data_IF_959565003769
#
_entry.id   IF_959565003769
#
_cell.length_a   1.000
_cell.length_b   1.000
_cell.length_c   1.000
_cell.angle_alpha   90.00
_cell.angle_beta   90.00
_cell.angle_gamma   90.00
#
_symmetry.space_group_name_H-M   'P 1'
#
loop_
_entity.id
_entity.type
_entity.pdbx_description
1 polymer ?
#
# COMPACT_ATOMS: atom_id res chain seq x y z
N UNK A 1 16.87 10.72 19.96
CA UNK A 1 18.37 11.05 20.40
C UNK A 1 18.68 11.28 21.21
N UNK A 2 18.57 11.24 22.75
CA UNK A 2 19.00 12.62 23.78
C UNK A 2 20.97 12.61 23.50
N UNK A 3 20.89 14.16 24.45
CA UNK A 3 22.18 14.25 24.88
C UNK A 3 22.22 14.72 25.92
N UNK A 4 23.12 13.96 26.78
CA UNK A 4 23.41 14.25 28.65
C UNK A 4 25.03 14.89 28.60
N UNK A 5 24.80 15.94 29.12
CA UNK A 5 25.90 16.40 29.42
C UNK A 5 26.64 16.25 31.21
N UNK A 6 27.35 16.91 31.48
CA UNK A 6 27.97 17.58 33.13
C UNK A 6 29.25 17.42 32.89
N UNK A 7 30.31 17.97 34.34
CA UNK A 7 31.65 18.21 34.10
C UNK A 7 32.65 16.61 33.89
N UNK A 8 31.83 15.67 34.14
CA UNK A 8 32.96 14.59 33.72
C UNK A 8 32.86 14.26 32.16
N UNK A 9 31.70 15.03 31.11
CA UNK A 9 31.66 14.74 30.12
C UNK A 9 30.40 14.85 29.23
N UNK A 10 30.43 14.09 27.94
CA UNK A 10 29.38 14.33 27.47
C UNK A 10 28.92 12.35 26.60
N UNK A 11 27.58 12.57 26.97
CA UNK A 11 26.94 11.29 26.68
C UNK A 11 25.70 11.10 25.64
N UNK A 12 26.15 10.52 24.41
CA UNK A 12 24.85 10.45 23.56
C UNK A 12 24.34 9.12 23.74
N UNK A 13 22.93 9.13 23.40
CA UNK A 13 22.06 7.65 23.46
C UNK A 13 22.27 7.24 22.18
N UNK A 14 21.62 5.97 22.03
CA UNK A 14 21.10 5.73 20.30
C UNK A 14 20.22 6.37 20.02
N UNK A 15 20.34 5.80 18.26
CA UNK A 15 19.20 6.93 17.89
C UNK A 15 17.86 5.62 17.86
N UNK A 16 16.95 6.06 17.62
CA UNK A 16 15.71 4.81 17.96
C UNK A 16 14.81 5.54 16.15
N UNK A 17 14.55 4.55 15.73
CA UNK A 17 13.71 4.84 14.51
C UNK A 17 12.16 4.32 14.93
N UNK A 18 11.03 5.63 14.97
CA UNK A 18 9.70 5.57 15.13
C UNK A 18 9.30 5.62 13.77
N UNK A 19 8.21 4.52 13.63
CA UNK A 19 7.33 4.75 12.25
C UNK A 19 6.08 5.07 12.65
N UNK A 20 5.47 5.78 11.98
CA UNK A 20 3.89 6.16 12.36
C UNK A 20 3.38 4.65 11.08
N UNK A 21 2.58 4.13 11.84
CA UNK A 21 1.94 3.36 10.84
C UNK A 21 0.03 3.39 10.80
N UNK A 22 -0.41 3.54 9.46
CA UNK A 22 -1.79 3.65 9.20
C UNK A 22 -2.40 2.37 8.73
N UNK A 23 -3.75 1.74 8.96
CA UNK A 23 -3.98 0.89 8.44
C UNK A 23 -4.70 1.02 7.03
N UNK A 24 -4.81 0.21 6.24
CA UNK A 24 -5.25 0.64 5.03
C UNK A 24 -6.58 0.89 5.06
N UNK A 25 -6.65 1.81 3.85
CA UNK A 25 -8.18 2.26 4.08
C UNK A 25 -8.37 2.95 2.35
N UNK A 26 -9.67 2.11 2.07
CA UNK A 26 -10.17 2.84 0.56
C UNK A 26 -9.98 3.84 0.91
N UNK A 27 -9.09 4.96 -0.05
CA UNK A 27 -9.75 5.97 -0.55
C UNK A 27 -10.85 6.11 -2.20
N UNK A 28 -10.91 5.08 -3.01
CA UNK A 28 -11.42 4.86 -3.85
C UNK A 28 -11.46 3.25 -3.75
N UNK A 29 -13.07 2.91 -3.81
CA UNK A 29 -13.45 1.53 -3.62
C UNK A 29 -13.59 1.12 -4.82
N UNK A 30 -13.07 -0.24 -5.35
CA UNK A 30 -13.76 -1.03 -6.99
C UNK A 30 -15.38 -0.63 -6.90
N UNK A 31 -15.53 -0.25 -8.26
CA UNK A 31 -16.82 -0.52 -8.46
C UNK A 31 -17.59 -1.16 -9.78
N UNK A 32 -18.83 -1.52 -9.28
CA UNK A 32 -18.90 -2.64 -10.67
C UNK A 32 -19.26 -2.16 -11.95
N UNK A 33 -18.86 -2.99 -13.02
CA UNK A 33 -19.14 -2.41 -14.48
C UNK A 33 -19.52 -2.76 -15.36
N UNK A 34 -20.06 -3.13 -16.02
CA UNK A 34 -20.58 -3.63 -17.56
C UNK A 34 -20.64 -3.51 -18.71
N UNK A 35 -19.64 -4.48 -18.92
CA UNK A 35 -19.00 -3.99 -20.74
C UNK A 35 -19.30 -5.39 -22.13
N UNK A 36 -19.51 -4.89 -22.95
CA UNK A 36 -19.94 -5.63 -23.87
C UNK A 36 -19.12 -6.53 -24.31
N UNK A 37 -19.52 -7.55 -25.23
CA UNK A 37 -18.38 -8.51 -25.36
C UNK A 37 -17.74 -8.69 -26.15
N UNK A 38 -16.21 -8.85 -26.11
CA UNK A 38 -15.22 -8.24 -26.68
C UNK A 38 -14.30 -6.72 -26.20
N UNK A 39 -15.17 -6.42 -25.56
CA UNK A 39 -14.66 -5.16 -24.67
C UNK A 39 -13.64 -4.93 -23.60
N UNK A 40 -12.36 -4.00 -23.18
CA UNK A 40 -11.84 -4.69 -21.99
C UNK A 40 -12.56 -3.67 -21.27
N UNK A 41 -12.20 -4.34 -19.50
CA UNK A 41 -13.43 -4.05 -18.69
C UNK A 41 -11.92 -3.39 -17.94
N UNK A 42 -12.38 -2.34 -17.03
CA UNK A 42 -11.04 -1.62 -16.10
C UNK A 42 -11.83 -1.56 -14.61
N UNK A 43 -11.16 -2.09 -13.95
CA UNK A 43 -11.49 -1.59 -12.21
C UNK A 43 -10.65 -1.23 -11.76
N UNK A 44 -10.81 -0.19 -10.84
CA UNK A 44 -9.66 0.30 -10.13
C UNK A 44 -9.78 0.76 -8.52
N UNK A 45 -8.52 0.72 -7.74
CA UNK A 45 -9.38 1.28 -6.38
C UNK A 45 -7.51 2.12 -6.03
N UNK A 46 -8.08 3.06 -4.67
CA UNK A 46 -6.89 3.64 -4.69
C UNK A 46 -7.04 3.50 -2.83
N UNK A 47 -5.83 3.00 -2.38
CA UNK A 47 -5.72 2.75 -1.33
C UNK A 47 -4.62 3.73 -0.18
N UNK A 48 -5.24 4.50 1.28
CA UNK A 48 -4.10 4.84 1.62
C UNK A 48 -3.82 4.36 2.93
N UNK A 49 -2.50 3.33 2.76
CA UNK A 49 -1.60 3.12 3.52
C UNK A 49 -0.56 3.19 3.79
N UNK A 50 0.23 2.90 5.47
CA UNK A 50 1.47 3.33 5.90
C UNK A 50 1.76 2.43 6.69
N UNK A 51 2.91 1.33 6.43
CA UNK A 51 3.53 1.31 5.37
C UNK A 51 2.37 1.21 4.04
N UNK A 52 3.37 1.25 2.78
CA UNK A 52 2.58 0.58 1.67
C UNK A 52 1.89 -0.73 1.83
N UNK A 53 0.57 -1.00 1.40
CA UNK A 53 -0.40 -1.94 1.39
C UNK A 53 0.12 -2.80 0.18
N UNK A 54 -0.06 -3.84 0.57
CA UNK A 54 -0.08 -5.32 -0.37
C UNK A 54 -1.78 -5.39 -1.20
N UNK A 55 -1.67 -5.55 -2.09
CA UNK A 55 -3.28 -5.12 -3.31
C UNK A 55 -3.48 -6.67 -3.48
N UNK A 56 -4.26 -7.24 -3.81
CA UNK A 56 -4.73 -8.60 -4.33
C UNK A 56 -5.95 -8.38 -5.05
N UNK A 57 -6.03 -8.38 -6.08
CA UNK A 57 -7.44 -9.28 -6.61
C UNK A 57 -8.02 -10.36 -6.83
N UNK A 58 -9.20 -10.56 -6.92
CA UNK A 58 -9.96 -11.91 -6.91
C UNK A 58 -10.57 -11.90 -8.01
N UNK A 59 -11.04 -13.00 -8.41
CA UNK A 59 -11.88 -13.08 -9.21
C UNK A 59 -12.58 -14.96 -9.18
N UNK A 60 -14.14 -14.77 -9.09
CA UNK A 60 -14.56 -15.75 -8.23
C UNK A 60 -14.23 -16.23 -7.34
N UNK A 61 -13.97 -15.75 -6.25
CA UNK A 61 -12.56 -16.38 -5.00
C UNK A 61 -11.45 -16.43 -5.03
N UNK A 62 -10.56 -16.36 -6.08
CA UNK A 62 -9.28 -17.06 -6.50
C UNK A 62 -8.05 -15.38 -6.56
N UNK A 63 -7.10 -15.64 -6.11
CA UNK A 63 -6.55 -14.53 -6.91
C UNK A 63 -6.10 -14.50 -8.72
N UNK A 64 -6.05 -13.60 -9.06
CA UNK A 64 -6.50 -13.57 -10.34
C UNK A 64 -4.95 -13.50 -10.65
N UNK A 65 -3.78 -14.22 -12.14
CA UNK A 65 -3.10 -14.00 -12.75
C UNK A 65 -3.06 -14.18 -14.43
N UNK A 66 -1.46 -12.94 -14.89
CA UNK A 66 -1.71 -13.00 -15.94
C UNK A 66 -2.00 -14.35 -17.18
N UNK A 67 -2.40 -15.30 -17.01
CA UNK A 67 -2.40 -16.65 -17.31
C UNK A 67 -3.64 -17.00 -17.66
N UNK A 68 -4.94 -16.06 -16.45
CA UNK A 68 -6.30 -15.67 -16.91
C UNK A 68 -6.71 -14.99 -17.87
N UNK A 69 -5.49 -14.41 -18.62
CA UNK A 69 -6.13 -13.38 -19.02
C UNK A 69 -6.15 -11.51 -18.60
N UNK A 70 -5.89 -11.69 -17.36
CA UNK A 70 -6.31 -10.55 -16.65
C UNK A 70 -4.74 -9.80 -16.65
N UNK A 71 -4.95 -8.13 -16.64
CA UNK A 71 -4.04 -7.50 -16.77
C UNK A 71 -4.01 -6.72 -15.12
N UNK A 72 -2.90 -6.65 -14.36
CA UNK A 72 -2.64 -5.79 -12.82
C UNK A 72 -1.79 -4.84 -13.70
N UNK A 73 -1.98 -3.15 -12.78
CA UNK A 73 -1.07 -2.24 -12.90
C UNK A 73 -1.24 -1.88 -11.40
N UNK A 74 0.22 -1.69 -11.09
CA UNK A 74 -0.15 -0.67 -9.40
C UNK A 74 0.81 0.40 -9.65
N UNK A 75 0.06 1.84 -9.78
CA UNK A 75 0.50 3.10 -9.80
C UNK A 75 0.67 3.85 -8.36
N UNK A 76 1.84 3.76 -8.18
CA UNK A 76 2.65 4.11 -6.95
C UNK A 76 2.22 5.63 -7.16
N UNK A 77 1.65 6.42 -6.67
CA UNK A 77 1.72 7.81 -6.21
C UNK A 77 2.43 8.28 -5.20
N UNK A 78 3.45 8.97 -5.47
CA UNK A 78 4.55 9.35 -4.50
C UNK A 78 3.84 10.47 -3.89
#
# INVERSE_FOLDING_TARGET
>A
QAQLTNAAGLIKTKKSKVTIQKQPTFIKKPQSITVNQNDTGKIECQVDALPQAKVTWLANGKPITVKDGYETTYDMKT
#
